data_IF_961741836655
#
_entry.id   IF_961741836655
#
_cell.length_a   1.000
_cell.length_b   1.000
_cell.length_c   1.000
_cell.angle_alpha   90.00
_cell.angle_beta   90.00
_cell.angle_gamma   90.00
#
_symmetry.space_group_name_H-M   'P 1'
#
loop_
_entity.id
_entity.type
_entity.pdbx_description
1 polymer ?
#
# COMPACT_ATOMS: atom_id res chain seq x y z
N UNK A 1 -43.69 -5.66 -1.29
CA UNK A 1 -43.29 -6.16 -2.73
C UNK A 1 -42.05 -5.63 -3.75
N UNK A 2 -40.92 -6.94 -3.75
CA UNK A 2 -39.84 -6.08 -4.39
C UNK A 2 -40.01 -6.46 -5.61
N UNK A 3 -40.34 -4.91 -6.36
CA UNK A 3 -40.23 -5.68 -8.11
C UNK A 3 -38.63 -6.19 -8.54
N UNK A 4 -38.80 -6.81 -9.65
CA UNK A 4 -38.11 -7.03 -10.69
C UNK A 4 -36.97 -6.07 -11.56
N UNK A 5 -36.31 -5.69 -10.92
CA UNK A 5 -35.64 -4.74 -12.02
C UNK A 5 -34.68 -5.53 -12.57
N UNK A 6 -35.01 -5.23 -14.14
CA UNK A 6 -34.10 -5.91 -15.13
C UNK A 6 -32.95 -6.14 -14.93
N UNK A 7 -32.11 -6.74 -15.24
CA UNK A 7 -30.73 -6.66 -15.60
C UNK A 7 -29.98 -5.86 -16.06
N UNK A 8 -30.33 -4.68 -16.57
CA UNK A 8 -29.93 -3.33 -17.55
C UNK A 8 -29.99 -2.14 -16.05
N UNK A 9 -31.29 -2.16 -15.33
CA UNK A 9 -30.95 -1.31 -14.28
C UNK A 9 -30.90 -1.75 -12.67
N UNK A 10 -30.39 -2.55 -12.97
CA UNK A 10 -29.04 -3.74 -11.14
C UNK A 10 -28.15 -2.93 -12.19
N UNK A 11 -27.39 -2.79 -13.36
CA UNK A 11 -26.23 -2.47 -13.55
C UNK A 11 -25.86 -1.49 -13.34
N UNK A 12 -27.08 -0.07 -14.37
CA UNK A 12 -27.10 0.80 -13.79
C UNK A 12 -26.73 1.55 -11.89
N UNK A 13 -27.70 0.91 -11.26
CA UNK A 13 -27.18 1.05 -9.74
C UNK A 13 -26.47 0.69 -9.81
N UNK A 14 -25.46 -0.34 -9.61
CA UNK A 14 -24.38 -1.03 -9.31
C UNK A 14 -23.52 0.33 -10.05
N UNK A 15 -23.37 0.59 -11.12
CA UNK A 15 -22.75 1.94 -10.93
C UNK A 15 -22.29 3.03 -10.63
N UNK A 16 -24.15 3.52 -10.01
CA UNK A 16 -23.68 4.87 -9.11
C UNK A 16 -23.34 4.50 -7.62
N UNK A 17 -23.38 3.22 -7.03
CA UNK A 17 -22.69 2.82 -6.16
C UNK A 17 -21.56 2.95 -6.14
N UNK A 18 -21.00 2.25 -7.30
CA UNK A 18 -19.29 2.28 -7.19
C UNK A 18 -18.88 3.89 -7.66
N UNK A 19 -19.71 4.63 -8.22
CA UNK A 19 -19.14 6.02 -7.98
C UNK A 19 -19.05 6.92 -6.67
N UNK A 20 -20.81 6.25 -5.71
CA UNK A 20 -20.83 7.23 -4.62
C UNK A 20 -19.58 6.47 -3.84
N UNK A 21 -19.42 5.25 -4.12
CA UNK A 21 -18.38 4.49 -2.66
C UNK A 21 -17.02 5.23 -3.59
N UNK A 22 -16.39 5.41 -4.17
CA UNK A 22 -15.20 6.28 -4.71
C UNK A 22 -15.19 7.72 -4.34
N UNK A 23 -16.41 8.49 -4.29
CA UNK A 23 -16.89 9.75 -4.04
C UNK A 23 -16.50 9.88 -2.24
N UNK A 24 -16.88 9.08 -1.60
CA UNK A 24 -16.77 9.02 -0.17
C UNK A 24 -15.73 8.90 0.09
N UNK A 25 -15.00 7.69 -0.51
CA UNK A 25 -13.51 7.50 0.06
C UNK A 25 -12.67 9.00 -0.01
N UNK A 26 -12.51 9.46 -1.22
CA UNK A 26 -11.98 10.25 -1.79
C UNK A 26 -12.23 11.42 -0.73
N UNK A 27 -13.55 11.91 -0.09
CA UNK A 27 -13.86 12.89 0.42
C UNK A 27 -13.63 12.68 1.65
N UNK A 28 -13.17 11.21 2.74
CA UNK A 28 -12.83 10.98 3.31
C UNK A 28 -11.05 11.10 3.45
N UNK A 29 -10.82 10.75 2.64
CA UNK A 29 -9.09 10.92 2.06
C UNK A 29 -8.71 12.46 2.23
N UNK A 30 -9.38 13.35 1.71
CA UNK A 30 -9.41 14.90 1.88
C UNK A 30 -9.75 15.46 3.39
N UNK A 31 -10.42 14.90 4.17
CA UNK A 31 -10.66 15.14 5.38
C UNK A 31 -9.17 14.94 5.97
N UNK A 32 -8.82 13.73 5.57
CA UNK A 32 -7.24 13.21 6.60
C UNK A 32 -6.13 13.94 6.03
N UNK A 33 -6.05 14.50 4.75
CA UNK A 33 -5.00 15.42 4.44
C UNK A 33 -5.11 16.70 4.90
N UNK A 34 -6.79 17.28 5.12
CA UNK A 34 -6.89 18.50 5.66
C UNK A 34 -6.20 18.88 7.13
N UNK A 35 -7.13 17.49 7.97
CA UNK A 35 -6.46 17.68 9.45
C UNK A 35 -5.24 16.78 9.56
N UNK A 36 -4.47 16.51 9.07
CA UNK A 36 -3.25 16.02 9.13
C UNK A 36 -2.08 17.30 9.22
N UNK A 37 -2.27 18.26 9.04
CA UNK A 37 -1.09 19.58 9.61
C UNK A 37 -1.50 19.99 10.74
N UNK A 38 -2.71 19.70 11.20
CA UNK A 38 -3.15 19.49 12.82
C UNK A 38 -2.47 18.63 13.80
N UNK A 39 -2.69 17.20 13.26
CA UNK A 39 -2.69 16.09 13.85
C UNK A 39 -2.18 15.04 12.79
N UNK A 40 -1.04 14.89 12.78
CA UNK A 40 -0.03 14.17 11.69
C UNK A 40 0.01 12.82 11.90
N UNK A 41 -0.79 12.25 12.80
CA UNK A 41 -1.06 10.91 13.34
C UNK A 41 -1.96 10.30 12.50
N UNK A 42 -2.88 11.68 12.28
CA UNK A 42 -4.05 10.66 10.79
C UNK A 42 -3.61 9.93 9.89
N UNK A 43 -2.77 10.40 9.17
CA UNK A 43 -1.76 10.26 8.24
C UNK A 43 -1.01 8.87 8.08
N UNK A 44 -0.53 9.21 8.68
CA UNK A 44 0.30 7.69 9.51
C UNK A 44 -0.71 6.75 9.64
N UNK A 45 -2.25 6.86 10.60
CA UNK A 45 -2.89 5.81 10.70
C UNK A 45 -3.73 5.36 9.69
N UNK A 46 -4.20 6.30 8.41
CA UNK A 46 -4.13 5.88 7.39
C UNK A 46 -3.57 5.36 6.54
N UNK A 47 -2.22 5.43 5.95
CA UNK A 47 -1.54 4.62 5.67
C UNK A 47 -0.98 3.28 6.32
N UNK A 48 -1.04 3.20 7.27
CA UNK A 48 -1.07 1.75 8.52
C UNK A 48 -1.88 0.87 8.28
N UNK A 49 -3.55 1.70 7.77
CA UNK A 49 -4.61 0.71 7.60
C UNK A 49 -4.49 -0.02 6.30
N UNK A 50 -4.51 0.83 5.28
CA UNK A 50 -3.55 0.75 3.41
C UNK A 50 -3.16 -0.43 3.23
N UNK A 51 -2.34 -0.74 4.38
CA UNK A 51 -0.89 -1.47 4.49
C UNK A 51 -1.64 -3.12 4.18
N UNK A 52 -1.41 -3.76 3.07
CA UNK A 52 -2.07 -5.30 3.28
C UNK A 52 -1.18 -6.18 4.54
N UNK A 53 0.33 -6.11 3.87
CA UNK A 53 1.03 -6.48 5.14
C UNK A 53 1.28 -5.44 5.86
N UNK A 54 0.62 -6.01 7.18
CA UNK A 54 0.56 -5.45 9.01
C UNK A 54 1.81 -6.14 9.57
N UNK A 55 2.37 -7.02 9.42
CA UNK A 55 3.59 -7.60 9.87
C UNK A 55 5.04 -6.85 9.38
N UNK A 56 5.84 -6.68 10.55
CA UNK A 56 7.42 -6.43 9.46
C UNK A 56 7.90 -7.48 9.69
N UNK A 57 9.15 -7.97 8.41
CA UNK A 57 9.74 -8.04 8.28
C UNK A 57 10.30 -8.89 9.79
N UNK A 58 10.69 -10.15 10.33
CA UNK A 58 11.30 -10.69 11.20
C UNK A 58 12.70 -10.89 11.62
N UNK A 59 12.85 -11.62 10.67
CA UNK A 59 14.10 -12.38 10.07
C UNK A 59 14.90 -12.80 8.58
N UNK A 60 15.43 -12.62 7.73
CA UNK A 60 15.79 -13.24 6.71
C UNK A 60 16.97 -13.63 6.30
N UNK A 61 16.64 -14.81 5.56
CA UNK A 61 18.24 -15.77 5.21
C UNK A 61 18.69 -15.01 3.83
N UNK A 62 20.15 -15.22 3.89
CA UNK A 62 20.75 -14.83 2.50
C UNK A 62 20.71 -16.31 2.08
N UNK A 63 21.43 -16.41 0.44
CA UNK A 63 21.84 -17.16 -0.25
C UNK A 63 22.24 -18.31 0.73
N UNK A 64 22.72 -18.35 1.41
CA UNK A 64 24.28 -19.13 2.06
C UNK A 64 23.33 -19.78 2.84
N UNK A 65 22.09 -19.32 2.90
CA UNK A 65 21.22 -20.38 4.28
C UNK A 65 21.32 -19.08 5.63
N UNK A 66 21.71 -18.75 5.78
CA UNK A 66 22.43 -17.49 7.05
C UNK A 66 21.12 -17.13 7.41
N UNK A 67 21.06 -16.84 8.66
CA UNK A 67 19.83 -16.03 9.17
C UNK A 67 20.15 -14.90 9.88
N UNK A 68 19.06 -13.71 9.76
CA UNK A 68 19.58 -12.86 10.12
C UNK A 68 18.23 -12.28 10.55
N UNK A 69 18.51 -11.48 12.41
CA UNK A 69 17.37 -11.18 12.72
C UNK A 69 17.70 -9.52 13.13
N UNK A 70 19.13 -9.19 12.99
CA UNK A 70 19.33 -7.46 12.95
C UNK A 70 18.84 -6.91 11.82
N UNK A 71 18.14 -5.72 12.34
CA UNK A 71 17.09 -4.60 11.38
C UNK A 71 18.16 -4.21 10.19
N UNK A 72 19.12 -3.69 10.90
CA UNK A 72 20.17 -3.02 9.90
C UNK A 72 20.79 -3.76 8.95
N UNK A 73 21.39 -5.19 9.44
CA UNK A 73 21.55 -6.33 8.46
C UNK A 73 20.43 -6.78 7.70
N UNK A 74 19.38 -6.65 7.74
CA UNK A 74 18.53 -7.34 7.02
C UNK A 74 18.01 -5.83 6.18
N UNK A 75 18.06 -4.88 6.22
CA UNK A 75 18.06 -3.45 5.57
C UNK A 75 19.21 -3.66 4.49
N UNK A 76 20.59 -3.75 4.49
CA UNK A 76 21.25 -3.72 3.63
C UNK A 76 21.29 -4.93 2.65
N UNK A 77 20.77 -6.05 3.27
CA UNK A 77 20.72 -7.17 2.87
C UNK A 77 19.89 -6.72 1.38
N UNK A 78 18.52 -6.44 1.72
CA UNK A 78 17.62 -5.74 1.45
C UNK A 78 17.88 -4.93 -0.18
N UNK A 79 18.63 -3.93 0.71
CA UNK A 79 19.40 -2.98 -0.32
C UNK A 79 20.13 -3.43 -0.99
N UNK A 80 21.12 -4.23 -1.19
CA UNK A 80 22.04 -4.76 -2.00
C UNK A 80 21.37 -5.81 -2.80
N UNK A 81 20.76 -6.37 -2.45
CA UNK A 81 19.52 -7.30 -3.63
C UNK A 81 18.67 -6.40 -4.50
N UNK A 82 18.09 -5.16 -4.10
CA UNK A 82 17.86 -4.70 -4.75
C UNK A 82 18.25 -3.57 -5.58
N UNK A 83 19.77 -3.23 -5.30
CA UNK A 83 20.94 -2.70 -6.01
C UNK A 83 21.02 -3.28 -7.39
N UNK A 84 21.51 -4.74 -7.14
CA UNK A 84 22.19 -5.89 -7.80
C UNK A 84 20.69 -6.09 -8.75
N UNK A 85 19.53 -6.13 -8.07
CA UNK A 85 18.31 -6.74 -9.36
C UNK A 85 17.73 -5.33 -10.58
N UNK A 86 18.41 -4.54 -9.73
CA UNK A 86 17.73 -3.01 -10.47
C UNK A 86 18.94 -1.87 -11.36
N UNK A 87 20.09 -2.44 -11.04
CA UNK A 87 21.38 -2.23 -11.60
C UNK A 87 21.06 -2.86 -13.24
N UNK A 88 21.07 -1.37 -13.84
CA UNK A 88 20.58 -1.84 -15.22
C UNK A 88 22.31 -2.16 -15.02
N UNK A 89 22.73 -3.05 -16.42
CA UNK A 89 24.06 -2.65 -17.54
C UNK A 89 24.58 -2.13 -17.55
N UNK A 90 24.73 -0.60 -17.10
CA UNK A 90 25.00 0.60 -17.05
C UNK A 90 26.62 0.86 -16.27
N UNK A 91 26.74 0.40 -15.28
CA UNK A 91 28.13 0.87 -14.78
C UNK A 91 27.91 1.37 -13.61
N UNK A 92 27.27 2.17 -13.13
CA UNK A 92 27.12 3.37 -12.24
C UNK A 92 26.16 3.23 -11.10
N UNK A 93 26.81 3.15 -10.15
CA UNK A 93 25.94 2.94 -8.65
C UNK A 93 24.41 3.91 -8.69
N UNK A 94 23.38 3.99 -8.25
CA UNK A 94 22.74 4.92 -7.61
C UNK A 94 22.87 5.67 -6.42
N UNK A 95 22.85 6.96 -6.42
CA UNK A 95 23.64 7.74 -5.05
C UNK A 95 22.67 7.23 -4.03
#
# INVERSE_FOLDING_TARGET
>A
MRTPLGSSALKDEYKKLKLMVKATRRSYEEHIIRESKNNPKLIYGYLNHQRKQKDKIRSLSNINGDLFVDKNIITNLLIDQFQESFSIDCGKQLP
#
